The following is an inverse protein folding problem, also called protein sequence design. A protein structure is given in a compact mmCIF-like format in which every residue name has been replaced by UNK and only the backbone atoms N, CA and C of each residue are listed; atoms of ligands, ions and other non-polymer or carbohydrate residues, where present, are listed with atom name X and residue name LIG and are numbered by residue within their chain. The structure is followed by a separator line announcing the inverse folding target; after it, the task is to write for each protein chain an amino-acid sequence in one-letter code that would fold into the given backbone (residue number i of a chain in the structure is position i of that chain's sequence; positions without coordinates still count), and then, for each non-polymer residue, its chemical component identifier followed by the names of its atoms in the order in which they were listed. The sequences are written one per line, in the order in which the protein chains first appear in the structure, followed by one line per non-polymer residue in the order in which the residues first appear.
data_IF_164028618471
#
_entry.id   IF_164028618471
#
_cell.length_a   1.000
_cell.length_b   1.000
_cell.length_c   1.000
_cell.angle_alpha   90.00
_cell.angle_beta   90.00
_cell.angle_gamma   90.00
#
_symmetry.space_group_name_H-M   'P 1'
#
loop_
_entity.id
_entity.type
_entity.pdbx_description
1 polymer ?
#
# COMPACT_ATOMS: atom_id res chain seq x y z
N UNK A 1 5.89 -16.48 17.83
CA UNK A 1 5.94 -15.59 16.29
C UNK A 1 6.53 -14.35 17.21
N UNK A 2 7.64 -14.04 17.90
CA UNK A 2 8.16 -12.76 18.12
C UNK A 2 8.67 -12.06 17.54
N UNK A 3 9.32 -12.58 16.56
CA UNK A 3 9.34 -12.08 14.97
C UNK A 3 8.48 -11.07 14.21
N UNK A 4 7.44 -11.35 14.29
CA UNK A 4 5.76 -11.02 14.11
C UNK A 4 4.97 -10.46 14.99
N UNK A 5 5.76 -9.90 16.24
CA UNK A 5 4.54 -8.88 16.90
C UNK A 5 4.46 -7.62 16.38
N UNK A 6 3.19 -7.52 15.94
CA UNK A 6 3.02 -6.02 15.92
C UNK A 6 3.16 -5.79 14.44
N UNK A 7 3.22 -6.85 13.45
CA UNK A 7 2.97 -6.98 12.39
C UNK A 7 1.40 -7.31 11.59
N UNK A 8 1.33 -6.41 10.65
CA UNK A 8 0.05 -7.03 10.17
C UNK A 8 0.56 -7.30 8.32
N UNK A 9 -0.49 -7.84 7.52
CA UNK A 9 -0.22 -8.48 6.37
C UNK A 9 -0.88 -6.98 5.50
N UNK A 10 -0.50 -6.13 4.65
CA UNK A 10 -1.15 -5.08 4.10
C UNK A 10 -1.13 -5.11 2.61
N UNK A 11 -0.29 -6.30 1.87
CA UNK A 11 -0.80 -6.58 0.99
C UNK A 11 -0.45 -7.96 0.23
N UNK A 12 -0.67 -8.85 -0.40
CA UNK A 12 -0.87 -9.88 -0.93
C UNK A 12 -0.58 -9.58 -2.62
N UNK A 13 0.27 -10.35 -3.67
CA UNK A 13 0.87 -9.88 -4.62
C UNK A 13 1.80 -11.21 -5.18
N UNK A 14 1.56 -11.44 -6.23
CA UNK A 14 2.42 -12.69 -7.38
C UNK A 14 1.03 -13.62 -7.57
N UNK A 15 1.88 -14.17 -8.63
CA UNK A 15 0.57 -15.67 -9.15
C UNK A 15 1.52 -16.94 -8.55
N UNK A 16 2.98 -17.50 -9.61
CA UNK A 16 3.53 -18.29 -9.29
C UNK A 16 4.56 -18.00 -8.34
N UNK A 17 5.34 -16.74 -8.06
CA UNK A 17 6.01 -15.98 -6.91
C UNK A 17 5.18 -15.44 -5.69
N UNK A 18 4.53 -15.99 -4.33
CA UNK A 18 3.67 -15.08 -3.86
C UNK A 18 4.79 -14.31 -3.07
N UNK A 19 4.31 -12.99 -2.65
CA UNK A 19 4.99 -11.95 -2.08
C UNK A 19 3.71 -11.99 -1.30
N UNK A 20 3.93 -11.30 0.17
CA UNK A 20 3.53 -10.88 1.48
C UNK A 20 4.07 -9.52 1.59
N UNK A 21 3.41 -8.10 1.73
CA UNK A 21 4.32 -7.22 2.28
C UNK A 21 3.52 -6.50 4.20
N UNK A 22 4.54 -7.04 4.67
CA UNK A 22 4.14 -6.68 6.42
C UNK A 22 4.19 -5.81 6.83
N UNK A 23 3.59 -4.81 7.49
CA UNK A 23 3.62 -3.43 8.21
C UNK A 23 3.42 -3.66 10.00
N UNK A 24 4.42 -2.81 10.55
CA UNK A 24 4.17 -2.59 12.14
C UNK A 24 4.18 -1.02 12.21
N UNK A 25 2.57 -0.83 12.43
CA UNK A 25 2.26 0.23 12.69
C UNK A 25 3.09 1.56 14.10
N UNK A 26 3.60 1.10 14.59
CA UNK A 26 4.34 1.09 16.04
C UNK A 26 5.72 1.78 15.20
N UNK A 27 6.42 1.06 15.07
CA UNK A 27 7.54 1.19 14.76
C UNK A 27 7.72 1.79 13.10
N UNK A 28 6.26 1.53 12.24
CA UNK A 28 6.60 2.19 10.99
C UNK A 28 7.59 1.40 9.83
N UNK A 29 7.77 0.31 10.07
CA UNK A 29 9.06 -1.36 9.69
C UNK A 29 7.99 -1.75 8.60
N UNK A 30 8.52 -2.77 7.14
CA UNK A 30 7.74 -2.94 6.40
C UNK A 30 9.03 -4.00 6.06
N UNK A 31 8.18 -5.01 5.92
CA UNK A 31 8.87 -6.27 5.78
C UNK A 31 8.27 -6.84 3.95
N UNK A 32 8.76 -6.89 3.02
CA UNK A 32 8.53 -8.37 2.46
C UNK A 32 8.90 -9.23 1.99
N UNK A 33 7.91 -10.21 2.06
CA UNK A 33 8.06 -11.68 2.45
C UNK A 33 7.78 -12.48 1.23
N UNK A 34 9.04 -13.13 1.12
CA UNK A 34 8.38 -14.04 -0.47
C UNK A 34 8.03 -15.53 0.45
N UNK A 35 6.63 -15.83 0.18
CA UNK A 35 5.77 -16.89 1.08
C UNK A 35 5.53 -18.26 0.73
N UNK A 36 5.74 -18.51 -0.93
CA UNK A 36 5.63 -19.50 -2.13
C UNK A 36 6.08 -18.80 -3.36
N UNK A 37 6.49 -20.38 -4.05
CA UNK A 37 7.01 -19.62 -4.97
C UNK A 37 6.96 -21.44 -6.33
N UNK A 38 5.72 -21.55 -6.51
CA UNK A 38 5.25 -22.97 -7.40
C UNK A 38 6.23 -22.93 -8.54
N UNK A 39 7.09 -22.48 -8.80
CA UNK A 39 8.38 -23.07 -10.09
C UNK A 39 9.03 -24.22 -8.93
N UNK A 40 9.35 -24.08 -7.60
CA UNK A 40 9.76 -25.18 -6.96
C UNK A 40 9.22 -26.22 -6.40
N UNK A 41 9.65 -27.40 -5.61
CA UNK A 41 9.04 -28.25 -5.08
C UNK A 41 8.52 -27.53 -3.52
N UNK A 42 7.43 -27.44 -3.14
CA UNK A 42 7.62 -26.79 -1.78
C UNK A 42 8.69 -26.65 -1.08
N UNK A 43 9.24 -25.12 -0.70
CA UNK A 43 10.64 -24.98 0.39
C UNK A 43 12.06 -25.35 -0.07
N UNK A 44 11.34 -25.49 -1.42
CA UNK A 44 13.08 -25.89 -2.35
C UNK A 44 13.67 -24.54 -3.05
N UNK A 45 12.57 -23.63 -3.45
CA UNK A 45 12.89 -22.26 -3.78
C UNK A 45 14.30 -21.53 -2.92
N UNK A 46 14.81 -21.08 -3.62
CA UNK A 46 16.26 -20.01 -3.17
C UNK A 46 15.46 -18.57 -3.15
N UNK A 47 14.58 -18.26 -3.43
CA UNK A 47 13.78 -17.40 -3.59
C UNK A 47 13.01 -17.08 -2.06
N UNK A 48 12.14 -18.42 -1.32
CA UNK A 48 11.77 -17.83 -0.18
C UNK A 48 12.32 -17.34 1.17
N UNK A 49 12.02 -16.61 1.79
CA UNK A 49 12.51 -15.73 2.86
C UNK A 49 12.67 -16.86 3.80
N UNK A 50 13.19 -17.59 3.84
CA UNK A 50 13.60 -18.90 4.57
C UNK A 50 14.94 -18.05 5.81
N UNK A 51 15.85 -17.70 5.57
CA UNK A 51 17.07 -16.65 5.75
C UNK A 51 16.02 -16.18 7.41
N UNK A 52 14.86 -15.56 7.46
CA UNK A 52 14.35 -14.96 8.54
C UNK A 52 13.56 -15.75 9.20
N UNK A 53 12.20 -16.80 8.71
CA UNK A 53 11.39 -17.65 9.00
C UNK A 53 11.38 -18.75 8.51
N UNK A 54 10.48 -19.79 9.62
CA UNK A 54 10.68 -21.05 8.83
C UNK A 54 9.67 -20.94 7.86
N UNK A 55 9.47 -22.50 7.31
CA UNK A 55 8.17 -22.83 6.07
C UNK A 55 7.10 -22.99 6.72
N UNK A 56 6.82 -23.12 8.07
CA UNK A 56 5.38 -22.87 8.93
C UNK A 56 5.16 -21.39 9.09
N UNK A 57 6.10 -20.47 9.54
CA UNK A 57 6.16 -18.93 9.37
C UNK A 57 5.59 -18.36 8.25
N UNK A 58 6.31 -19.01 7.23
CA UNK A 58 5.63 -18.26 6.03
C UNK A 58 4.46 -18.78 5.22
N UNK A 59 3.53 -20.27 5.76
CA UNK A 59 2.54 -20.42 5.57
C UNK A 59 1.65 -20.12 6.61
N UNK A 60 1.83 -19.47 7.99
CA UNK A 60 0.99 -18.65 8.32
C UNK A 60 0.86 -17.14 7.83
N UNK A 61 1.83 -16.31 7.37
CA UNK A 61 2.12 -14.86 6.64
C UNK A 61 0.72 -15.31 5.41
N UNK A 62 1.13 -16.36 4.31
CA UNK A 62 -0.05 -16.53 3.02
C UNK A 62 -1.53 -16.32 4.00
N UNK A 63 -1.53 -17.30 4.93
CA UNK A 63 -2.76 -17.45 5.34
C UNK A 63 -3.47 -16.42 6.25
N UNK A 64 -2.57 -15.52 6.69
CA UNK A 64 -3.29 -14.03 7.08
C UNK A 64 -4.32 -13.03 6.14
N UNK A 65 -5.10 -12.73 6.82
CA UNK A 65 -5.74 -11.77 6.28
C UNK A 65 -5.11 -10.11 6.00
N UNK A 66 -5.69 -9.77 4.92
CA UNK A 66 -5.39 -8.29 4.47
C UNK A 66 -5.34 -7.28 6.29
N UNK A 67 -5.24 -6.98 6.62
CA UNK A 67 -5.85 -5.67 7.96
C UNK A 67 -5.67 -4.57 6.79
N UNK A 68 -7.10 -4.15 6.96
CA UNK A 68 -7.71 -3.00 6.48
C UNK A 68 -6.82 -1.36 7.32
N UNK A 69 -6.92 -1.76 8.65
CA UNK A 69 -6.53 -0.81 9.37
C UNK A 69 -4.93 -0.35 9.30
N UNK A 70 -4.34 -1.52 9.50
CA UNK A 70 -2.71 -0.76 9.31
C UNK A 70 -2.18 -0.97 8.08
N UNK A 71 -3.10 -1.39 6.53
CA UNK A 71 -2.71 -0.96 5.24
C UNK A 71 -3.01 0.82 5.48
N UNK A 72 -4.26 1.05 5.47
CA UNK A 72 -4.71 2.83 6.04
C UNK A 72 -3.47 3.38 6.61
N UNK A 73 -3.29 3.06 7.43
CA UNK A 73 -1.80 3.65 8.83
C UNK A 73 -0.55 3.75 7.49
N UNK A 74 -0.03 2.40 6.97
CA UNK A 74 0.46 2.36 6.02
C UNK A 74 0.96 3.09 4.53
N UNK A 75 -0.22 3.40 4.29
CA UNK A 75 -0.43 4.69 3.08
C UNK A 75 -0.46 6.04 4.06
N UNK A 76 -0.75 6.46 4.68
CA UNK A 76 -0.94 7.57 5.53
C UNK A 76 0.68 8.07 5.74
N UNK A 77 0.98 6.68 6.62
CA UNK A 77 2.71 7.11 6.72
C UNK A 77 3.53 7.20 5.43
N UNK A 78 3.23 6.27 4.45
CA UNK A 78 3.69 6.69 3.18
C UNK A 78 3.30 8.11 2.60
N UNK A 79 2.25 8.88 2.95
CA UNK A 79 2.46 9.58 2.37
C UNK A 79 1.33 9.91 0.90
N UNK A 80 0.46 8.66 1.02
CA UNK A 80 -0.09 7.93 -0.49
C UNK A 80 -1.24 8.46 -0.21
N UNK A 81 -1.86 8.99 -1.66
CA UNK A 81 -3.41 9.53 -1.69
C UNK A 81 -4.27 8.57 -2.54
N UNK A 82 -5.11 7.96 -0.90
CA UNK A 82 -6.40 6.81 -1.46
C UNK A 82 -7.83 7.51 -1.17
N UNK A 83 -8.59 6.81 -1.09
CA UNK A 83 -10.06 6.75 -1.02
C UNK A 83 -10.19 6.77 0.71
N UNK A 84 -10.49 7.99 0.95
CA UNK A 84 -11.27 8.42 2.53
C UNK A 84 -9.90 9.17 3.14
N UNK A 85 -8.92 9.39 2.53
CA UNK A 85 -7.90 10.25 2.87
C UNK A 85 -8.53 11.74 2.99
N UNK A 86 -8.43 12.41 3.83
CA UNK A 86 -8.21 13.78 3.61
C UNK A 86 -7.29 14.61 3.28
N UNK A 87 -7.24 15.50 2.06
CA UNK A 87 -6.03 16.43 1.60
C UNK A 87 -6.09 17.75 1.38
N UNK A 88 -5.25 18.30 1.58
CA UNK A 88 -4.77 19.61 1.45
C UNK A 88 -4.34 19.77 -0.05
N UNK A 89 -4.76 20.94 -0.91
CA UNK A 89 -4.00 21.31 -1.95
C UNK A 89 -2.50 22.20 -1.31
N UNK A 90 -1.28 21.52 -1.88
CA UNK A 90 0.00 22.40 -1.16
C UNK A 90 0.45 22.97 -3.06
N UNK A 91 -0.06 22.48 -4.30
CA UNK A 91 0.68 23.67 -5.28
C UNK A 91 -0.83 23.64 -6.22
N UNK A 92 -1.14 24.73 -5.94
CA UNK A 92 -2.70 25.01 -6.66
C UNK A 92 -2.47 26.14 -7.60
N UNK A 93 -2.41 25.63 -9.02
CA UNK A 93 -2.67 26.34 -10.21
C UNK A 93 -4.46 26.97 -10.47
N UNK A 94 -5.38 25.41 -10.55
CA UNK A 94 -6.61 25.23 -10.78
C UNK A 94 -7.41 25.40 -9.26
N UNK A 95 -7.01 24.80 -8.07
CA UNK A 95 -7.55 25.32 -6.69
C UNK A 95 -6.91 25.90 -6.10
N UNK A 96 -6.80 26.79 -5.32
CA UNK A 96 -6.37 27.76 -4.28
C UNK A 96 -5.22 26.46 -3.14
N UNK A 97 -4.52 26.94 -3.04
CA UNK A 97 -3.38 26.08 -2.29
C UNK A 97 -3.81 26.31 -0.65
N UNK A 98 -3.85 25.17 0.41
CA UNK A 98 -4.87 25.25 1.46
C UNK A 98 -7.04 24.29 1.14
N UNK A 99 -6.83 24.63 0.14
CA UNK A 99 -8.32 23.80 -0.21
C UNK A 99 -8.21 22.32 0.23
N UNK A 100 -8.79 22.16 0.83
CA UNK A 100 -9.38 20.49 1.89
C UNK A 100 -10.44 19.42 1.15
N UNK A 101 -10.46 18.80 1.03
CA UNK A 101 -11.96 17.65 0.78
C UNK A 101 -11.27 15.78 0.91
N UNK A 102 -12.15 15.30 0.88
CA UNK A 102 -12.21 14.13 1.28
C UNK A 102 -12.09 12.81 0.10
N UNK A 103 -10.76 12.05 -0.12
CA UNK A 103 -10.99 11.63 -1.72
C UNK A 103 -12.07 10.75 -1.30
N UNK A 104 -12.54 10.49 -2.35
CA UNK A 104 -13.36 9.75 -3.01
C UNK A 104 -13.31 8.65 -3.99
N UNK A 105 -12.52 8.81 -4.88
CA UNK A 105 -12.14 7.97 -5.89
C UNK A 105 -9.92 9.16 -5.88
N UNK A 106 -9.37 7.59 -6.14
CA UNK A 106 -8.38 7.64 -7.42
C UNK A 106 -8.02 7.03 -8.29
N UNK A 107 -7.57 7.91 -9.35
CA UNK A 107 -7.46 7.40 -10.72
C UNK A 107 -5.98 7.63 -11.41
N UNK A 108 -5.87 6.67 -12.35
CA UNK A 108 -4.22 6.81 -13.43
C UNK A 108 -5.04 7.58 -14.39
N UNK A 109 -4.15 8.50 -14.66
CA UNK A 109 -4.35 9.53 -16.15
C UNK A 109 -3.08 8.70 -17.12
N UNK A 110 -3.52 7.77 -18.12
CA UNK A 110 -2.78 7.35 -19.08
C UNK A 110 -3.01 7.69 -20.30
N UNK A 111 -1.77 7.70 -21.27
CA UNK A 111 -1.62 8.33 -22.46
C UNK A 111 -2.68 7.49 -23.29
N UNK A 112 -1.96 7.31 -24.64
CA UNK A 112 -3.20 6.42 -25.92
C UNK A 112 -1.99 5.04 -26.20
N UNK A 113 -1.17 5.52 -25.49
CA UNK A 113 -0.30 3.94 -25.39
C UNK A 113 -0.27 3.12 -24.03
N UNK A 114 -1.40 3.53 -23.12
CA UNK A 114 -1.60 2.83 -22.28
C UNK A 114 -0.42 3.51 -21.25
N UNK A 115 0.68 4.11 -21.24
CA UNK A 115 1.74 4.55 -20.14
C UNK A 115 1.10 5.74 -19.22
N UNK A 116 1.76 5.14 -17.84
CA UNK A 116 1.07 5.95 -16.54
C UNK A 116 1.25 7.55 -16.79
N UNK A 117 0.73 8.45 -17.09
CA UNK A 117 1.41 10.04 -17.01
C UNK A 117 1.10 10.45 -16.01
N UNK A 118 0.25 10.13 -15.02
CA UNK A 118 -0.49 11.25 -13.56
C UNK A 118 -1.38 9.96 -12.73
N UNK A 119 -1.22 11.04 -11.49
CA UNK A 119 -2.36 9.77 -10.63
C UNK A 119 -3.29 11.28 -10.37
N UNK A 120 -4.50 11.26 -10.02
CA UNK A 120 -6.07 12.07 -9.59
C UNK A 120 -6.45 11.30 -8.67
N UNK A 121 -6.81 12.68 -8.08
CA UNK A 121 -7.92 12.22 -6.81
C UNK A 121 -9.05 12.84 -7.29
N UNK A 122 -10.22 12.59 -6.91
CA UNK A 122 -11.51 13.25 -6.82
C UNK A 122 -12.11 13.49 -5.13
N UNK A 123 -12.21 14.71 -4.89
CA UNK A 123 -12.92 14.53 -3.45
C UNK A 123 -14.26 14.78 -3.76
N UNK A 124 -14.56 14.40 -2.34
CA UNK A 124 -16.45 14.74 -2.19
C UNK A 124 -16.86 15.87 -2.22
N UNK A 125 -16.05 17.22 -2.45
CA UNK A 125 -16.54 18.82 -2.65
C UNK A 125 -15.91 18.92 -4.43
N UNK A 126 -15.93 17.98 -5.38
CA UNK A 126 -15.54 18.02 -6.71
C UNK A 126 -14.26 18.44 -6.78
N UNK A 127 -13.30 18.30 -5.81
CA UNK A 127 -12.55 18.66 -6.67
C UNK A 127 -11.44 17.61 -7.24
N UNK A 128 -10.51 17.92 -8.39
CA UNK A 128 -9.75 16.96 -9.21
C UNK A 128 -8.45 16.85 -9.38
N UNK A 129 -7.70 16.62 -8.40
CA UNK A 129 -6.27 16.93 -8.23
C UNK A 129 -5.38 16.45 -8.54
N UNK A 130 -4.29 16.55 -9.17
CA UNK A 130 -2.93 15.39 -8.86
C UNK A 130 -3.00 15.31 -7.93
N UNK A 131 -2.25 13.92 -7.59
CA UNK A 131 -2.24 13.09 -6.12
C UNK A 131 -0.73 14.20 -5.71
N UNK A 132 0.51 14.03 -6.69
CA UNK A 132 1.41 15.15 -6.65
C UNK A 132 1.37 16.65 -5.86
N UNK A 133 0.54 17.37 -5.94
CA UNK A 133 0.03 18.43 -5.88
C UNK A 133 -0.93 18.83 -4.40
N UNK A 134 -1.16 17.41 -3.66
CA UNK A 134 -1.39 17.82 -2.35
C UNK A 134 -1.02 16.81 -1.25
N UNK A 135 -0.83 17.16 0.14
CA UNK A 135 -0.92 16.27 1.20
C UNK A 135 -2.21 15.53 1.82
N UNK A 136 -1.50 14.17 2.11
CA UNK A 136 -2.95 13.95 2.90
C UNK A 136 -2.51 14.51 4.21
N UNK A 137 -3.18 15.00 4.97
CA UNK A 137 -3.40 15.29 6.38
C UNK A 137 -4.03 14.50 7.15
N UNK A 138 -5.15 13.75 7.14
CA UNK A 138 -5.99 12.89 8.04
C UNK A 138 -6.88 11.66 7.25
N UNK A 139 -7.16 11.12 7.51
CA UNK A 139 -7.83 9.73 7.27
C UNK A 139 -9.17 10.02 7.94
N UNK A 140 -10.18 9.72 6.84
CA UNK A 140 -11.77 9.36 7.38
C UNK A 140 -12.16 7.79 7.08
#
# INVERSE_FOLDING_TARGET
MEKLKGYYKIEHSGFLLITCKLYNPETRDVKRVIVEDFDYPYGESPHLSLEEFTLEELEKIRGMEIDKEARRLYNLHQGRVDVGAIIEVVKGRKYPAGTRGKVIKVYDIKDCYGRFIAEYCITDNGLKVATKNVKVISWS
#
